data_IF_608061407583
#
_entry.id   IF_608061407583
#
_cell.length_a   1.000
_cell.length_b   1.000
_cell.length_c   1.000
_cell.angle_alpha   90.00
_cell.angle_beta   90.00
_cell.angle_gamma   90.00
#
_symmetry.space_group_name_H-M   'P 1'
#
loop_
_entity.id
_entity.type
_entity.pdbx_description
1 polymer ?
#
# COMPACT_ATOMS: atom_id res chain seq x y z
N UNK A 1 -7.63 55.80 39.93
CA UNK A 1 -8.37 55.32 38.91
C UNK A 1 -7.12 54.86 38.42
N UNK A 2 -6.88 53.79 38.21
CA UNK A 2 -5.61 52.94 37.64
C UNK A 2 -5.82 52.44 36.34
N UNK A 3 -5.65 52.81 35.36
CA UNK A 3 -6.09 52.43 33.86
C UNK A 3 -4.84 50.95 33.77
N UNK A 4 -5.10 49.86 33.80
CA UNK A 4 -4.76 48.94 33.12
C UNK A 4 -5.32 48.91 31.56
N UNK A 5 -3.99 48.85 30.83
CA UNK A 5 -3.58 49.19 29.69
C UNK A 5 -3.37 47.45 29.14
N UNK A 6 -4.89 47.07 28.66
CA UNK A 6 -4.78 45.42 28.01
C UNK A 6 -4.06 45.90 26.64
N UNK A 7 -3.25 44.96 26.93
CA UNK A 7 -2.32 44.37 25.92
C UNK A 7 -3.26 43.39 25.06
N UNK A 8 -4.15 43.69 23.67
CA UNK A 8 -4.68 43.18 22.93
C UNK A 8 -2.85 42.18 22.41
N UNK A 9 -3.19 40.84 22.76
CA UNK A 9 -2.29 39.74 21.74
C UNK A 9 -2.80 39.88 20.75
N UNK A 10 -2.11 40.55 19.35
CA UNK A 10 -2.24 40.14 18.09
C UNK A 10 -2.78 38.95 18.05
N UNK A 11 -3.65 38.38 17.11
CA UNK A 11 -4.24 37.54 17.03
C UNK A 11 -3.47 36.31 15.47
N UNK A 12 -3.00 35.39 15.94
CA UNK A 12 -2.52 34.63 15.04
C UNK A 12 -3.24 34.48 13.44
N UNK A 13 -3.22 35.29 12.62
CA UNK A 13 -3.66 35.29 11.03
C UNK A 13 -3.37 34.20 10.13
N UNK A 14 -3.60 34.30 9.47
CA UNK A 14 -3.93 33.31 8.34
C UNK A 14 -2.25 33.94 7.57
N UNK A 15 -2.02 34.74 7.33
CA UNK A 15 -0.71 34.72 6.66
C UNK A 15 0.84 34.08 7.70
N UNK A 16 0.11 34.56 9.40
CA UNK A 16 1.28 33.64 9.99
C UNK A 16 1.53 32.23 10.10
N UNK A 17 0.08 31.61 9.66
CA UNK A 17 0.28 30.17 9.47
C UNK A 17 0.39 29.67 7.74
N UNK A 18 0.41 30.38 7.18
CA UNK A 18 1.53 30.61 5.73
C UNK A 18 2.34 30.46 6.00
N UNK A 19 3.16 31.29 6.83
CA UNK A 19 4.61 31.25 7.26
C UNK A 19 5.02 30.13 8.11
N UNK A 20 4.25 29.62 8.67
CA UNK A 20 4.64 28.74 10.00
C UNK A 20 4.82 27.04 9.08
N UNK A 21 3.72 27.18 8.09
CA UNK A 21 4.10 26.29 6.81
C UNK A 21 4.88 26.03 6.42
N UNK A 22 5.29 27.44 5.64
CA UNK A 22 6.51 27.47 4.73
C UNK A 22 8.01 27.11 5.25
N UNK A 23 7.87 28.00 6.50
CA UNK A 23 9.11 27.83 7.59
C UNK A 23 9.52 25.95 7.93
N UNK A 24 8.50 25.65 7.86
CA UNK A 24 8.37 23.98 8.09
C UNK A 24 8.72 22.77 7.18
N UNK A 25 8.43 23.21 6.30
CA UNK A 25 8.76 22.93 5.31
C UNK A 25 9.80 23.12 4.60
N UNK A 26 10.42 24.00 4.81
CA UNK A 26 11.80 24.37 4.56
C UNK A 26 12.70 23.82 5.87
N UNK A 27 12.47 23.65 6.78
CA UNK A 27 13.23 22.88 7.96
C UNK A 27 13.18 21.44 7.76
N UNK A 28 11.43 20.88 6.86
CA UNK A 28 12.17 19.58 6.53
C UNK A 28 12.50 19.02 5.32
N UNK A 29 12.72 20.17 4.27
CA UNK A 29 13.68 19.57 3.03
C UNK A 29 15.18 19.49 3.59
N UNK A 30 15.44 20.69 4.33
CA UNK A 30 16.68 20.51 4.73
C UNK A 30 16.97 19.22 5.71
N UNK A 31 16.20 19.07 6.89
CA UNK A 31 16.59 18.31 7.42
C UNK A 31 16.50 16.71 6.70
N UNK A 32 15.96 16.95 5.31
CA UNK A 32 15.87 15.52 4.82
C UNK A 32 17.21 15.97 3.68
N UNK A 33 17.88 16.79 3.39
CA UNK A 33 18.98 17.00 2.64
C UNK A 33 20.04 16.75 3.26
N UNK A 34 20.14 16.83 4.95
CA UNK A 34 21.14 16.73 5.68
C UNK A 34 21.35 14.96 5.94
N UNK A 35 20.15 14.34 6.52
CA UNK A 35 19.97 12.42 6.66
C UNK A 35 19.66 11.87 5.39
N UNK A 36 19.59 12.34 4.07
CA UNK A 36 19.58 11.76 3.02
C UNK A 36 20.64 12.64 2.03
N UNK A 37 21.43 12.08 1.02
CA UNK A 37 22.06 12.51 0.06
C UNK A 37 21.22 12.22 -0.88
N UNK A 38 20.76 13.74 -1.39
CA UNK A 38 19.38 14.54 -2.37
C UNK A 38 19.64 14.03 -3.97
N UNK A 39 20.67 13.37 -4.19
CA UNK A 39 21.06 12.73 -5.53
C UNK A 39 20.81 11.26 -5.46
N UNK A 40 20.86 10.57 -4.60
CA UNK A 40 20.88 9.28 -4.42
C UNK A 40 19.74 8.73 -4.30
N UNK A 41 19.02 9.02 -5.60
CA UNK A 41 17.81 7.73 -5.96
C UNK A 41 17.51 6.40 -4.84
N UNK A 42 16.64 6.08 -4.36
CA UNK A 42 16.34 5.08 -3.76
C UNK A 42 17.17 3.69 -4.30
N UNK A 43 17.15 2.93 -3.94
CA UNK A 43 17.75 1.11 -4.36
C UNK A 43 17.17 0.41 -3.50
N UNK A 44 16.94 -0.70 -4.22
CA UNK A 44 16.11 -1.71 -3.62
C UNK A 44 17.83 -2.69 -3.13
N UNK A 45 17.78 -3.13 -2.12
CA UNK A 45 19.06 -3.89 -1.70
C UNK A 45 18.53 -5.34 -1.95
N UNK A 46 20.32 -6.50 -2.54
CA UNK A 46 19.86 -7.76 -2.14
C UNK A 46 19.55 -8.30 -1.46
N UNK A 47 18.88 -9.48 -1.79
CA UNK A 47 18.18 -10.46 -0.63
C UNK A 47 19.66 -11.57 -0.35
N UNK A 48 19.50 -12.32 0.36
CA UNK A 48 20.18 -13.41 0.69
C UNK A 48 19.21 -14.66 0.16
N UNK A 49 20.19 -15.81 0.15
CA UNK A 49 20.00 -17.23 -0.32
C UNK A 49 18.70 -17.81 0.59
N UNK A 50 18.33 -16.91 1.93
CA UNK A 50 17.52 -17.73 2.24
C UNK A 50 16.14 -16.76 2.42
N UNK A 51 16.60 -15.73 2.07
CA UNK A 51 15.07 -14.77 2.08
C UNK A 51 14.81 -15.22 0.64
N UNK A 52 15.63 -15.25 -0.73
CA UNK A 52 14.93 -15.91 -1.90
C UNK A 52 14.39 -17.79 -2.04
N UNK A 53 15.17 -17.93 -1.40
CA UNK A 53 14.66 -19.19 -1.25
C UNK A 53 13.12 -19.24 -0.64
N UNK A 54 12.52 -18.43 0.23
CA UNK A 54 11.35 -17.86 0.66
C UNK A 54 10.61 -17.32 -0.18
N UNK A 55 10.96 -16.58 -0.78
CA UNK A 55 10.04 -16.04 -2.16
C UNK A 55 9.77 -17.10 -3.24
N UNK A 56 10.82 -17.51 -3.63
CA UNK A 56 10.33 -18.84 -4.33
C UNK A 56 9.85 -19.76 -4.13
N UNK A 57 9.66 -20.19 -2.90
CA UNK A 57 8.48 -20.89 -2.18
C UNK A 57 9.59 -22.54 -2.38
N UNK A 58 11.31 -22.39 -2.37
CA UNK A 58 11.74 -23.63 -2.64
C UNK A 58 12.75 -23.76 -1.27
N UNK A 59 13.39 -24.71 -0.96
CA UNK A 59 14.51 -25.00 -0.16
C UNK A 59 15.87 -24.60 -0.09
N UNK A 60 17.21 -23.97 0.48
CA UNK A 60 18.17 -23.31 0.28
C UNK A 60 18.43 -24.19 -0.62
N UNK A 61 18.95 -25.42 -0.19
CA UNK A 61 19.42 -26.67 -0.95
C UNK A 61 18.84 -26.53 -1.91
N UNK A 62 18.07 -26.85 -2.67
CA UNK A 62 17.82 -26.80 -3.97
C UNK A 62 18.25 -25.22 -4.61
N UNK A 63 18.14 -24.49 -4.41
CA UNK A 63 18.96 -23.10 -4.50
C UNK A 63 20.05 -23.42 -5.07
N UNK A 64 20.98 -23.91 -4.01
CA UNK A 64 22.38 -23.83 -4.23
C UNK A 64 22.71 -25.13 -5.09
N UNK A 65 22.04 -26.35 -5.05
CA UNK A 65 22.18 -27.15 -6.13
C UNK A 65 22.27 -26.51 -7.33
N UNK A 66 21.17 -25.87 -7.79
CA UNK A 66 20.81 -25.50 -9.32
C UNK A 66 21.99 -24.24 -9.82
N UNK A 67 22.67 -23.25 -8.93
CA UNK A 67 23.63 -22.88 -8.99
C UNK A 67 24.78 -23.52 -9.41
N UNK A 68 25.16 -25.09 -8.60
CA UNK A 68 26.00 -26.21 -8.67
C UNK A 68 26.27 -26.55 -9.97
N UNK A 69 24.87 -26.87 -10.20
CA UNK A 69 24.87 -27.54 -12.10
C UNK A 69 24.80 -26.98 -13.31
N UNK A 70 24.58 -25.53 -12.98
CA UNK A 70 24.84 -24.18 -14.04
C UNK A 70 23.64 -24.14 -14.37
N UNK A 71 22.46 -24.20 -13.81
CA UNK A 71 20.90 -24.31 -14.00
C UNK A 71 20.64 -22.93 -13.65
N UNK A 72 20.89 -22.24 -13.02
CA UNK A 72 20.91 -21.10 -12.28
C UNK A 72 22.42 -20.09 -12.61
N UNK A 73 21.95 -19.27 -13.21
CA UNK A 73 22.93 -17.43 -13.09
C UNK A 73 23.38 -17.30 -12.31
N UNK A 74 24.73 -17.08 -12.48
CA UNK A 74 25.67 -16.18 -11.39
C UNK A 74 25.38 -14.78 -10.98
N UNK A 75 25.74 -15.34 -10.01
CA UNK A 75 25.27 -13.68 -9.32
C UNK A 75 26.21 -13.31 -8.25
N UNK A 76 25.89 -12.20 -7.63
CA UNK A 76 26.69 -11.04 -6.50
C UNK A 76 27.38 -12.40 -5.63
N UNK A 77 27.88 -13.01 -5.33
CA UNK A 77 28.88 -13.14 -4.36
C UNK A 77 29.77 -12.66 -3.19
N UNK A 78 29.45 -12.60 -2.12
CA UNK A 78 30.74 -11.72 -1.75
C UNK A 78 32.03 -12.76 -0.92
N UNK A 79 33.00 -11.76 -0.24
CA UNK A 79 34.08 -12.83 -0.07
C UNK A 79 34.16 -14.09 0.79
N UNK A 80 33.49 -14.37 1.47
CA UNK A 80 32.44 -15.02 2.36
C UNK A 80 31.94 -16.57 1.21
N UNK A 81 31.72 -16.47 0.27
CA UNK A 81 31.38 -17.29 -0.50
C UNK A 81 29.43 -17.31 -0.59
N UNK A 82 29.11 -16.29 -0.05
CA UNK A 82 27.47 -16.30 0.10
C UNK A 82 26.82 -15.54 -1.10
N UNK A 83 25.61 -15.68 -1.79
CA UNK A 83 25.22 -15.29 -3.33
C UNK A 83 23.99 -14.39 -2.28
N UNK A 84 24.27 -13.18 -3.25
CA UNK A 84 22.77 -12.23 -3.02
C UNK A 84 22.27 -12.00 -4.33
N UNK A 85 20.89 -11.91 -4.05
CA UNK A 85 20.13 -11.53 -5.65
C UNK A 85 19.38 -10.01 -5.76
N UNK A 86 19.76 -9.32 -6.69
CA UNK A 86 18.51 -8.29 -6.85
C UNK A 86 17.01 -9.17 -7.27
N UNK A 87 16.37 -7.97 -6.78
CA UNK A 87 14.78 -8.85 -7.71
C UNK A 87 14.67 -9.05 -8.95
N UNK A 88 15.44 -8.63 -9.56
CA UNK A 88 15.35 -8.89 -11.14
C UNK A 88 15.74 -10.22 -11.61
N UNK A 89 17.28 -10.65 -10.51
CA UNK A 89 17.85 -11.83 -10.45
C UNK A 89 16.74 -13.00 -10.16
N UNK A 90 16.08 -12.22 -8.85
CA UNK A 90 14.69 -13.69 -8.11
C UNK A 90 13.97 -13.93 -9.14
N UNK A 91 13.61 -12.68 -10.10
CA UNK A 91 12.61 -13.81 -10.91
C UNK A 91 12.51 -14.10 -12.11
N UNK A 92 14.48 -13.67 -12.81
CA UNK A 92 14.39 -14.66 -13.60
C UNK A 92 14.50 -16.12 -13.25
N UNK A 93 15.17 -16.35 -11.44
CA UNK A 93 14.98 -17.67 -10.65
C UNK A 93 13.73 -18.22 -11.02
N UNK A 94 12.79 -17.78 -10.46
CA UNK A 94 11.22 -17.73 -10.98
C UNK A 94 11.03 -18.45 -12.16
N UNK A 95 11.63 -18.03 -13.08
CA UNK A 95 11.24 -17.93 -14.68
C UNK A 95 11.74 -19.47 -15.22
N UNK A 96 12.89 -19.70 -14.40
CA UNK A 96 13.51 -20.59 -14.87
C UNK A 96 12.78 -22.38 -14.12
N UNK A 97 12.64 -22.16 -12.80
CA UNK A 97 12.00 -23.08 -11.99
C UNK A 97 10.54 -23.23 -12.37
N UNK A 98 9.73 -22.40 -13.35
CA UNK A 98 8.40 -22.44 -13.89
C UNK A 98 8.79 -23.08 -15.17
N UNK A 99 10.06 -22.91 -15.57
CA UNK A 99 9.62 -23.38 -17.06
C UNK A 99 10.48 -25.13 -17.03
N UNK A 100 11.50 -25.42 -15.70
CA UNK A 100 11.76 -26.78 -15.71
C UNK A 100 11.46 -27.47 -14.69
N UNK A 101 10.13 -26.90 -13.69
CA UNK A 101 9.45 -27.40 -12.97
C UNK A 101 8.50 -28.26 -13.24
N UNK A 102 7.65 -29.17 -12.01
CA UNK A 102 6.78 -30.11 -12.83
C UNK A 102 5.05 -29.47 -12.85
N UNK A 103 5.48 -27.98 -11.88
CA UNK A 103 4.15 -27.26 -11.51
C UNK A 103 4.49 -25.66 -11.61
N UNK A 104 4.42 -25.42 -13.43
CA UNK A 104 4.99 -24.16 -13.39
C UNK A 104 3.99 -22.79 -13.23
N UNK A 105 2.69 -23.07 -12.49
CA UNK A 105 1.80 -22.65 -12.43
C UNK A 105 2.47 -21.89 -10.58
N UNK A 106 2.76 -23.04 -10.01
CA UNK A 106 3.17 -22.68 -8.47
C UNK A 106 4.54 -21.56 -8.71
N UNK A 107 5.13 -21.22 -9.59
CA UNK A 107 6.09 -20.21 -9.68
C UNK A 107 5.45 -19.17 -10.61
N UNK A 108 4.40 -19.00 -11.33
CA UNK A 108 3.81 -18.27 -12.17
C UNK A 108 2.77 -17.86 -11.44
N UNK A 109 2.10 -16.95 -10.07
CA UNK A 109 1.53 -16.73 -9.43
C UNK A 109 0.12 -15.63 -9.97
N UNK A 110 0.68 -15.02 -10.90
CA UNK A 110 -0.53 -13.89 -11.23
C UNK A 110 -1.57 -14.16 -12.04
N UNK A 111 -2.00 -13.27 -12.94
CA UNK A 111 -3.51 -13.52 -13.60
C UNK A 111 -3.13 -14.72 -15.06
N UNK A 112 -3.46 -15.20 -15.57
CA UNK A 112 -4.40 -15.98 -16.59
C UNK A 112 -5.47 -15.23 -17.39
N UNK A 113 -5.34 -15.73 -18.50
CA UNK A 113 -6.28 -15.23 -19.55
C UNK A 113 -7.91 -14.88 -19.33
N UNK A 114 -8.57 -15.68 -18.12
CA UNK A 114 -9.58 -15.19 -18.07
C UNK A 114 -10.02 -14.49 -16.37
N UNK A 115 -8.30 -14.26 -15.90
CA UNK A 115 -8.51 -13.58 -14.09
C UNK A 115 -8.82 -12.31 -14.74
N UNK A 116 -9.46 -11.40 -13.64
CA UNK A 116 -10.00 -10.25 -13.66
C UNK A 116 -8.59 -9.50 -12.70
N UNK A 117 -8.75 -8.04 -12.77
CA UNK A 117 -7.37 -7.61 -12.07
C UNK A 117 -8.09 -7.07 -10.83
N UNK A 118 -7.33 -7.66 -10.29
CA UNK A 118 -7.40 -7.58 -8.67
C UNK A 118 -7.16 -6.43 -7.95
N UNK A 119 -7.68 -5.17 -8.18
CA UNK A 119 -8.17 -4.18 -7.32
C UNK A 119 -8.44 -3.98 -5.94
N UNK A 120 -7.40 -4.02 -5.32
CA UNK A 120 -7.47 -4.25 -3.64
C UNK A 120 -7.62 -2.66 -2.70
N UNK A 121 -8.53 -2.12 -2.37
CA UNK A 121 -8.50 -0.92 -1.47
C UNK A 121 -8.23 -1.49 0.37
N UNK A 122 -7.33 -0.57 0.53
CA UNK A 122 -7.01 -0.97 2.12
C UNK A 122 -7.34 0.40 2.70
N UNK A 123 -8.59 -0.06 3.50
CA UNK A 123 -9.53 1.17 4.15
C UNK A 123 -8.82 0.63 5.43
N UNK A 124 -9.10 1.97 6.31
CA UNK A 124 -9.76 1.85 7.55
C UNK A 124 -10.17 2.99 7.76
N UNK A 125 -10.99 2.77 9.71
CA UNK A 125 -12.02 3.12 10.12
C UNK A 125 -11.64 5.04 11.21
N UNK A 126 -10.47 4.54 11.12
CA UNK A 126 -9.83 5.65 12.04
C UNK A 126 -8.00 6.03 11.28
N UNK A 127 -7.61 7.36 11.96
CA UNK A 127 -6.05 7.60 11.26
C UNK A 127 -5.10 6.63 12.51
N UNK A 128 -4.14 6.29 12.28
CA UNK A 128 -2.86 5.41 12.63
C UNK A 128 -3.38 4.00 12.90
N UNK A 129 -4.05 3.41 11.72
CA UNK A 129 -4.36 1.79 11.79
C UNK A 129 -3.27 1.39 10.94
N UNK A 130 -2.03 1.57 10.47
CA UNK A 130 -1.18 1.40 9.73
C UNK A 130 -1.69 0.75 8.19
N UNK A 131 -2.65 1.64 7.51
CA UNK A 131 -2.89 1.73 6.09
C UNK A 131 -1.72 1.65 4.96
N UNK A 132 -1.15 2.38 5.13
CA UNK A 132 -0.24 2.83 4.37
C UNK A 132 0.92 2.05 4.35
N UNK A 133 1.34 1.70 5.65
CA UNK A 133 2.31 0.56 6.09
C UNK A 133 1.70 -0.94 5.60
N UNK A 134 0.68 -1.55 5.71
CA UNK A 134 0.09 -2.66 5.22
C UNK A 134 0.29 -2.65 3.65
N UNK A 135 -0.21 -1.51 2.90
CA UNK A 135 -0.55 -1.37 1.73
C UNK A 135 0.97 -1.24 0.94
N UNK A 136 2.46 -0.67 1.34
CA UNK A 136 3.52 -0.76 0.55
C UNK A 136 4.01 -1.66 0.82
N UNK A 137 3.73 -2.78 2.36
CA UNK A 137 4.40 -4.17 2.42
C UNK A 137 4.03 -5.20 1.73
N UNK A 138 2.44 -4.94 1.45
CA UNK A 138 2.22 -6.12 0.65
C UNK A 138 2.34 -5.63 -0.83
N UNK A 139 2.56 -4.51 -1.32
CA UNK A 139 2.32 -4.83 -2.62
C UNK A 139 4.38 -4.83 -3.38
N UNK A 140 4.82 -4.64 -1.91
CA UNK A 140 6.38 -4.67 -1.86
C UNK A 140 7.08 -6.56 -1.89
N UNK A 141 5.95 -7.14 -1.38
CA UNK A 141 6.45 -8.74 -1.07
C UNK A 141 5.32 -9.77 -2.39
N UNK A 142 4.27 -8.63 -3.14
CA UNK A 142 3.92 -9.21 -3.99
C UNK A 142 4.33 -9.22 -5.10
N UNK A 143 5.24 -8.15 -5.46
CA UNK A 143 6.55 -8.01 -6.37
C UNK A 143 7.12 -9.19 -6.30
N UNK A 144 8.06 -8.98 -5.27
CA UNK A 144 9.02 -10.06 -4.97
C UNK A 144 8.55 -11.59 -4.75
N UNK A 145 6.99 -11.59 -5.07
CA UNK A 145 6.52 -13.15 -5.31
C UNK A 145 6.58 -13.04 -6.91
N UNK A 146 6.02 -12.63 -7.48
CA UNK A 146 6.63 -12.22 -8.96
C UNK A 146 5.12 -11.69 -9.50
N UNK A 147 4.34 -11.31 -9.01
CA UNK A 147 3.01 -10.53 -9.32
C UNK A 147 3.84 -8.85 -9.92
N UNK A 148 2.65 -8.35 -11.09
CA UNK A 148 2.59 -7.18 -11.40
C UNK A 148 2.17 -6.63 -10.70
N UNK A 149 2.57 -5.76 -9.89
CA UNK A 149 1.76 -4.66 -8.74
C UNK A 149 1.90 -3.48 -9.37
N UNK A 150 0.54 -2.86 -8.82
CA UNK A 150 0.54 -1.13 -9.19
C UNK A 150 -0.25 -0.79 -7.76
N UNK A 151 0.74 0.14 -7.36
CA UNK A 151 -0.18 0.82 -5.96
C UNK A 151 -0.75 2.22 -6.24
N UNK A 152 -1.42 2.52 -5.94
CA UNK A 152 -2.56 3.93 -6.14
C UNK A 152 -2.30 4.68 -4.41
N UNK A 153 -2.17 6.14 -4.50
CA UNK A 153 -1.76 6.93 -3.17
C UNK A 153 -2.83 7.85 -3.89
N UNK A 154 -4.26 7.82 -2.83
CA UNK A 154 -5.45 8.40 -2.82
C UNK A 154 -5.56 9.38 -1.23
N UNK A 155 -4.65 9.02 -0.71
CA UNK A 155 -4.72 10.56 0.08
C UNK A 155 -4.03 11.55 -0.19
N UNK A 156 -4.53 12.59 -0.04
CA UNK A 156 -4.06 13.95 -0.52
C UNK A 156 -2.78 14.11 0.77
N UNK A 157 -2.44 13.47 1.90
CA UNK A 157 -1.17 13.68 2.25
C UNK A 157 0.21 13.04 1.78
N UNK A 158 0.14 12.08 0.39
CA UNK A 158 0.74 11.36 -0.29
C UNK A 158 1.86 10.61 0.80
N UNK A 159 1.16 9.88 1.78
CA UNK A 159 2.31 9.30 2.65
C UNK A 159 3.14 7.92 1.52
N UNK A 160 2.36 7.49 1.21
CA UNK A 160 2.79 6.08 0.44
C UNK A 160 4.01 6.64 -0.33
N UNK A 161 3.44 7.78 -1.32
CA UNK A 161 3.98 8.59 -2.53
C UNK A 161 5.42 9.15 -2.37
N UNK A 162 5.46 9.59 -0.62
CA UNK A 162 6.51 9.88 0.16
C UNK A 162 7.45 8.95 0.22
N UNK A 163 7.09 7.57 1.16
CA UNK A 163 7.42 6.52 1.06
C UNK A 163 8.49 5.71 0.24
N UNK A 164 7.71 5.62 -1.32
CA UNK A 164 8.43 5.23 -2.26
C UNK A 164 9.68 6.38 -2.82
N UNK A 165 9.64 7.63 -1.91
CA UNK A 165 11.16 8.72 -2.29
C UNK A 165 10.70 9.39 -3.12
N UNK A 166 9.16 9.94 -3.59
CA UNK A 166 9.19 10.91 -4.39
C UNK A 166 9.08 11.78 -3.20
N UNK A 167 8.74 13.14 -3.80
CA UNK A 167 8.19 14.38 -3.07
C UNK A 167 7.50 15.30 -3.94
N UNK A 168 6.32 15.00 -3.38
CA UNK A 168 4.66 15.49 -3.73
C UNK A 168 5.14 17.01 -4.55
N UNK A 169 5.41 17.68 -3.03
CA UNK A 169 5.57 19.20 -3.72
C UNK A 169 6.45 19.67 -4.94
N UNK A 170 7.51 18.89 -5.06
CA UNK A 170 8.45 19.53 -6.07
C UNK A 170 8.23 18.46 -7.06
N UNK A 171 7.61 17.35 -7.20
CA UNK A 171 8.07 16.88 -8.54
C UNK A 171 6.65 16.57 -9.22
N UNK A 172 6.02 17.01 -8.19
CA UNK A 172 4.28 16.77 -8.85
C UNK A 172 3.11 18.17 -8.53
N UNK A 173 3.98 19.04 -8.18
CA UNK A 173 3.57 20.05 -8.14
C UNK A 173 2.48 20.96 -9.20
N UNK A 174 3.29 20.61 -10.77
CA UNK A 174 2.30 21.02 -11.77
C UNK A 174 1.64 20.18 -11.97
N UNK A 175 1.04 19.08 -11.20
CA UNK A 175 0.59 17.78 -11.94
C UNK A 175 1.00 16.39 -12.26
N UNK A 176 0.69 15.12 -13.04
CA UNK A 176 1.06 13.85 -12.89
C UNK A 176 1.00 12.76 -11.86
N UNK A 177 -0.62 13.49 -11.27
CA UNK A 177 -1.35 12.53 -9.77
C UNK A 177 -2.25 12.09 -10.54
N UNK A 178 -2.77 10.94 -9.57
CA UNK A 178 -4.27 10.49 -9.52
C UNK A 178 -5.00 11.09 -9.51
N UNK A 179 -4.93 12.35 -8.96
CA UNK A 179 -5.44 13.62 -9.48
C UNK A 179 -6.23 13.83 -10.76
N UNK A 180 -4.82 13.78 -11.37
CA UNK A 180 -4.90 14.51 -12.94
C UNK A 180 -5.84 13.06 -13.31
N UNK A 181 -5.72 12.11 -13.33
CA UNK A 181 -6.57 10.83 -13.59
C UNK A 181 -7.64 11.16 -13.25
N UNK A 182 -8.16 11.61 -12.22
CA UNK A 182 -9.53 11.34 -11.73
C UNK A 182 -10.63 13.10 -12.02
N UNK A 183 -9.89 13.98 -12.59
CA UNK A 183 -10.76 14.94 -12.46
C UNK A 183 -12.10 15.13 -13.25
N UNK A 184 -12.52 15.94 -13.40
CA UNK A 184 -13.95 16.51 -14.14
C UNK A 184 -13.31 17.09 -15.53
N UNK A 185 -12.25 18.33 -15.60
CA UNK A 185 -12.06 18.70 -16.58
C UNK A 185 -10.30 18.70 -16.60
N UNK A 186 -10.09 18.47 -18.33
CA UNK A 186 -8.49 18.21 -18.65
C UNK A 186 -8.03 16.85 -17.57
N UNK A 187 -9.32 15.79 -17.78
CA UNK A 187 -8.10 14.51 -17.68
C UNK A 187 -7.25 13.86 -18.52
N UNK A 188 -6.14 13.42 -17.62
CA UNK A 188 -5.19 12.71 -18.35
C UNK A 188 -5.62 11.08 -17.91
N UNK A 189 -4.62 9.93 -19.19
CA UNK A 189 -4.71 9.02 -19.24
C UNK A 189 -3.92 8.39 -17.99
N UNK A 190 -4.62 7.20 -17.16
CA UNK A 190 -3.98 6.83 -15.61
C UNK A 190 -2.57 6.52 -16.42
N UNK A 191 -2.49 5.69 -17.60
CA UNK A 191 -0.78 5.39 -17.81
C UNK A 191 0.11 6.69 -18.02
N UNK A 192 -0.39 7.21 -17.96
CA UNK A 192 0.61 8.84 -18.15
C UNK A 192 1.10 9.29 -16.72
N UNK A 193 0.76 8.92 -16.12
CA UNK A 193 1.07 9.45 -14.81
C UNK A 193 1.53 8.30 -13.32
N UNK A 194 1.54 7.42 -14.17
CA UNK A 194 1.99 5.85 -13.52
C UNK A 194 3.88 6.32 -13.53
N UNK A 195 4.25 5.78 -12.21
CA UNK A 195 5.79 5.86 -12.26
C UNK A 195 6.39 5.08 -11.83
N UNK A 196 7.78 4.22 -12.75
CA UNK A 196 8.34 3.45 -12.08
C UNK A 196 8.86 3.35 -10.73
N UNK A 197 8.90 2.48 -9.81
CA UNK A 197 9.57 2.74 -9.04
C UNK A 197 10.89 1.94 -8.99
N UNK A 198 12.14 2.02 -7.92
CA UNK A 198 12.86 1.29 -7.58
C UNK A 198 13.07 -0.04 -7.34
N UNK A 199 11.79 -0.98 -7.59
CA UNK A 199 11.23 -2.02 -6.85
C UNK A 199 10.49 -2.78 -8.09
N UNK A 200 11.91 -3.76 -8.79
CA UNK A 200 10.77 -4.71 -9.41
C UNK A 200 9.96 -4.81 -9.54
N UNK A 201 9.03 -5.31 -10.74
CA UNK A 201 7.96 -4.99 -11.01
C UNK A 201 6.31 -4.28 -9.97
N UNK A 202 6.96 -3.34 -9.42
CA UNK A 202 6.28 -2.25 -8.57
C UNK A 202 6.26 -1.31 -9.07
N UNK A 203 5.19 -0.77 -9.96
CA UNK A 203 4.94 0.65 -10.21
C UNK A 203 3.90 1.51 -8.93
N UNK A 204 3.97 2.87 -9.33
CA UNK A 204 2.45 3.54 -8.70
C UNK A 204 2.11 4.73 -8.99
N UNK A 205 0.83 5.19 -8.58
CA UNK A 205 0.29 6.47 -9.00
C UNK A 205 0.28 7.10 -7.73
N UNK A 206 0.89 8.32 -7.79
CA UNK A 206 1.58 9.36 -7.36
C UNK A 206 0.39 10.01 -6.24
N UNK A 207 0.04 10.53 -5.37
CA UNK A 207 -0.66 11.41 -4.73
C UNK A 207 -0.04 13.38 -4.76
N UNK A 208 -0.66 13.83 -4.68
CA UNK A 208 -0.39 15.40 -3.68
C UNK A 208 -1.55 16.07 -3.18
N UNK A 209 -1.43 16.93 -2.28
CA UNK A 209 -2.52 18.15 -1.84
C UNK A 209 -3.44 18.55 -2.91
N UNK A 210 -3.40 18.52 -3.97
CA UNK A 210 -4.42 18.77 -5.22
C UNK A 210 -5.37 17.85 -5.11
N UNK A 211 -5.07 16.51 -4.61
CA UNK A 211 -6.28 15.75 -4.73
C UNK A 211 -7.40 16.48 -4.48
N UNK A 212 -7.29 17.05 -2.75
CA UNK A 212 -8.32 17.43 -2.28
C UNK A 212 -9.46 18.25 -2.98
N UNK A 213 -9.10 18.86 -3.79
CA UNK A 213 -10.06 19.76 -5.01
C UNK A 213 -11.10 18.47 -5.11
N UNK A 214 -10.87 17.21 -5.29
CA UNK A 214 -11.04 16.37 -6.13
C UNK A 214 -13.05 16.33 -4.91
N UNK A 215 -13.20 16.30 -3.96
CA UNK A 215 -14.14 16.21 -2.88
C UNK A 215 -15.01 17.17 -3.71
N UNK A 216 -14.29 18.84 -3.62
CA UNK A 216 -15.18 19.80 -3.99
C UNK A 216 -15.62 19.94 -5.31
N UNK A 217 -15.23 19.55 -6.25
CA UNK A 217 -15.09 19.25 -7.62
C UNK A 217 -16.04 17.91 -8.04
N UNK A 218 -16.27 17.37 -7.20
CA UNK A 218 -16.76 16.25 -7.22
C UNK A 218 -18.45 16.58 -6.53
N UNK A 219 -18.62 17.07 -5.98
CA UNK A 219 -20.01 17.85 -5.12
C UNK A 219 -20.79 18.82 -6.19
N UNK A 220 -19.38 19.42 -6.62
CA UNK A 220 -20.27 20.56 -7.67
C UNK A 220 -20.84 19.71 -8.67
N UNK A 221 -19.82 19.28 -9.46
CA UNK A 221 -20.52 17.59 -10.71
C UNK A 221 -21.67 16.97 -10.55
N UNK A 222 -21.87 16.56 -9.51
CA UNK A 222 -22.91 16.31 -8.75
C UNK A 222 -24.18 17.15 -8.80
N UNK A 223 -24.02 18.16 -8.54
CA UNK A 223 -24.97 19.28 -8.43
C UNK A 223 -25.11 19.59 -10.10
N UNK A 224 -24.46 18.97 -11.40
CA UNK A 224 -24.11 19.72 -12.73
C UNK A 224 -25.08 18.19 -13.54
N UNK A 225 -25.19 17.22 -12.39
CA UNK A 225 -25.54 15.99 -13.22
C UNK A 225 -24.03 15.64 -14.59
N UNK A 226 -22.73 15.88 -13.70
CA UNK A 226 -22.24 15.35 -15.05
C UNK A 226 -21.69 13.80 -14.91
N UNK A 227 -21.16 13.22 -16.56
CA UNK A 227 -20.82 11.95 -16.25
C UNK A 227 -19.28 11.72 -16.77
N UNK A 228 -18.69 10.55 -16.43
CA UNK A 228 -19.15 9.56 -15.77
C UNK A 228 -18.80 10.51 -13.77
N UNK A 229 -19.91 9.57 -13.21
CA UNK A 229 -19.75 10.10 -12.11
C UNK A 229 -18.89 9.35 -11.52
N UNK A 230 -18.26 9.95 -9.89
CA UNK A 230 -17.15 9.75 -9.27
C UNK A 230 -17.02 7.91 -9.29
N UNK A 231 -18.18 7.28 -8.73
CA UNK A 231 -17.94 6.07 -8.49
C UNK A 231 -17.46 5.31 -9.73
N UNK A 232 -17.47 5.85 -10.75
CA UNK A 232 -17.40 5.00 -12.07
C UNK A 232 -15.60 5.64 -12.38
N UNK A 233 -15.14 6.97 -12.69
CA UNK A 233 -14.13 7.39 -12.95
C UNK A 233 -12.69 6.39 -12.77
N UNK A 234 -12.52 6.23 -11.54
CA UNK A 234 -11.28 5.08 -10.89
C UNK A 234 -11.10 4.13 -11.67
N UNK A 235 -12.93 3.08 -12.01
CA UNK A 235 -12.91 1.82 -12.64
C UNK A 235 -12.62 2.14 -13.84
N UNK A 236 -12.88 3.16 -14.90
CA UNK A 236 -12.79 3.43 -16.30
C UNK A 236 -11.42 3.64 -16.56
N UNK A 237 -10.19 4.33 -15.36
CA UNK A 237 -9.36 4.71 -15.76
C UNK A 237 -8.47 3.54 -14.93
N UNK A 238 -8.79 2.61 -14.66
CA UNK A 238 -8.17 1.13 -14.27
C UNK A 238 -8.04 0.55 -15.86
N UNK A 239 -9.33 0.36 -16.30
CA UNK A 239 -9.69 -0.76 -17.63
C UNK A 239 -8.63 0.09 -18.29
N UNK A 240 -8.00 1.37 -18.93
CA UNK A 240 -6.88 1.31 -19.46
C UNK A 240 -5.20 0.59 -19.46
N UNK A 241 -4.97 0.57 -18.34
CA UNK A 241 -4.11 -0.43 -17.56
C UNK A 241 -4.09 -2.00 -17.23
N UNK A 242 -5.58 -2.10 -17.32
CA UNK A 242 -6.12 -3.88 -17.16
C UNK A 242 -4.86 -4.80 -17.39
N UNK A 243 -4.57 -4.97 -18.92
CA UNK A 243 -3.53 -5.84 -19.29
C UNK A 243 -2.57 -5.79 -18.07
N UNK A 244 -2.17 -4.69 -17.74
CA UNK A 244 -0.38 -4.69 -17.92
C UNK A 244 -0.05 -4.88 -16.06
N UNK A 245 -1.28 -5.32 -15.56
CA UNK A 245 -1.41 -5.29 -13.44
C UNK A 245 -2.00 -6.87 -13.22
N UNK A 246 -1.44 -7.53 -12.08
CA UNK A 246 -1.92 -8.50 -11.80
C UNK A 246 -3.10 -8.17 -10.34
N UNK A 247 -2.34 -7.25 -9.63
CA UNK A 247 -3.23 -7.07 -8.98
C UNK A 247 -2.85 -5.34 -9.01
N UNK A 248 -3.83 -3.95 -8.19
CA UNK A 248 -3.70 -3.31 -7.83
C UNK A 248 -4.21 -2.55 -6.33
N UNK A 249 -3.20 -2.08 -5.58
CA UNK A 249 -3.12 -1.85 -4.15
C UNK A 249 -3.55 -0.30 -3.95
N UNK A 250 -4.67 0.12 -3.20
CA UNK A 250 -5.30 1.34 -3.20
C UNK A 250 -5.15 1.63 -1.69
N UNK A 251 -4.39 2.84 -1.18
CA UNK A 251 -3.88 3.44 0.04
C UNK A 251 -5.27 4.39 0.25
N UNK A 252 -6.30 3.98 0.54
CA UNK A 252 -7.09 5.40 1.12
C UNK A 252 -7.06 6.10 1.99
N UNK A 253 -7.37 7.39 1.70
CA UNK A 253 -7.39 8.37 2.79
C UNK A 253 -8.38 7.52 4.15
N UNK A 254 -8.03 8.48 5.13
CA UNK A 254 -8.84 7.97 6.76
C UNK A 254 -10.46 8.49 6.79
N UNK A 255 -10.89 9.43 6.13
CA UNK A 255 -12.29 9.99 5.65
C UNK A 255 -12.78 9.07 4.91
N UNK A 256 -14.42 9.09 5.28
CA UNK A 256 -15.12 8.35 4.29
C UNK A 256 -16.05 9.88 3.49
N UNK A 257 -14.89 9.92 2.16
CA UNK A 257 -15.08 11.06 1.58
C UNK A 257 -15.88 10.31 0.05
N UNK A 258 -15.73 11.28 -1.27
CA UNK A 258 -15.77 10.64 -2.21
C UNK A 258 -14.83 10.27 -2.93
N UNK A 259 -13.32 10.59 -2.52
CA UNK A 259 -12.12 9.80 -2.86
C UNK A 259 -12.24 8.22 -2.44
N UNK A 260 -12.72 7.97 -1.08
CA UNK A 260 -12.67 6.46 -0.52
C UNK A 260 -14.02 5.68 -1.09
N UNK A 261 -15.15 6.47 -1.25
CA UNK A 261 -16.23 6.25 -2.09
C UNK A 261 -15.72 5.52 -3.98
N UNK A 262 -15.08 6.37 -4.06
CA UNK A 262 -14.15 6.19 -5.62
C UNK A 262 -13.39 4.66 -5.79
N UNK A 263 -12.78 4.98 -4.70
CA UNK A 263 -12.25 3.65 -4.53
C UNK A 263 -12.45 2.27 -4.04
N UNK A 264 -13.73 2.38 -3.28
CA UNK A 264 -14.43 1.02 -3.05
C UNK A 264 -15.46 0.80 -4.15
N UNK A 265 -16.35 1.86 -4.86
CA UNK A 265 -17.09 1.46 -6.17
C UNK A 265 -16.02 0.74 -7.23
N UNK A 266 -14.70 1.26 -7.49
CA UNK A 266 -14.08 0.40 -8.66
C UNK A 266 -12.80 -0.84 -7.52
N UNK A 267 -12.95 -1.05 -6.52
CA UNK A 267 -12.57 -2.21 -5.84
C UNK A 267 -13.25 -4.02 -6.25
N UNK A 268 -12.21 -4.25 -6.62
CA UNK A 268 -12.64 -5.93 -6.42
C UNK A 268 -12.50 -6.60 -4.78
N UNK A 269 -11.69 -6.42 -4.43
CA UNK A 269 -11.86 -6.87 -2.80
C UNK A 269 -11.47 -5.56 -1.89
N UNK A 270 -11.65 -6.09 -0.73
CA UNK A 270 -11.02 -4.82 0.53
C UNK A 270 -10.50 -5.46 1.71
N UNK A 271 -9.47 -4.90 1.67
CA UNK A 271 -8.70 -4.95 2.87
C UNK A 271 -8.98 -3.80 4.06
N UNK A 272 -9.53 -4.07 5.47
CA UNK A 272 -9.92 -3.38 6.28
C UNK A 272 -8.95 -3.57 7.42
N UNK A 273 -8.21 -2.68 7.95
CA UNK A 273 -7.35 -2.75 8.95
C UNK A 273 -8.10 -2.43 10.31
N UNK A 274 -7.66 -3.37 11.00
CA UNK A 274 -8.18 -2.59 12.36
C UNK A 274 -7.09 -2.80 13.61
N UNK A 275 -7.05 -2.39 14.60
CA UNK A 275 -6.24 -1.88 15.50
C UNK A 275 -6.84 -2.53 17.22
N UNK A 276 -6.67 -3.99 17.50
CA UNK A 276 -7.38 -4.48 18.23
C UNK A 276 -7.59 -3.62 19.85
N UNK A 277 -8.74 -2.72 19.59
CA UNK A 277 -9.09 -2.10 20.79
C UNK A 277 -10.68 -1.98 20.74
N UNK A 278 -11.07 -1.93 21.79
CA UNK A 278 -12.80 -1.54 22.00
C UNK A 278 -13.36 -0.37 21.14
N UNK A 279 -12.98 0.90 21.65
CA UNK A 279 -13.19 1.76 20.67
C UNK A 279 -12.81 1.75 18.98
N UNK A 280 -12.01 0.93 19.25
CA UNK A 280 -11.46 0.76 17.13
C UNK A 280 -13.05 0.18 16.69
N UNK A 281 -12.84 -0.96 17.58
CA UNK A 281 -14.43 -2.08 16.81
C UNK A 281 -15.31 -1.35 16.89
N UNK A 282 -15.97 -0.16 18.20
CA UNK A 282 -17.21 -0.05 17.88
C UNK A 282 -17.27 1.43 16.77
N UNK A 283 -15.83 1.85 16.44
CA UNK A 283 -15.83 3.20 15.09
C UNK A 283 -16.49 2.41 14.16
N UNK A 284 -15.49 0.90 13.84
CA UNK A 284 -15.46 0.14 12.92
C UNK A 284 -16.77 -0.21 12.59
N UNK A 285 -17.09 -0.60 13.79
CA UNK A 285 -18.97 -0.71 13.22
C UNK A 285 -19.98 0.16 12.55
N UNK A 286 -19.72 1.10 13.44
CA UNK A 286 -20.34 2.39 13.01
C UNK A 286 -20.22 3.04 11.46
N UNK A 287 -19.23 2.90 11.19
CA UNK A 287 -18.05 2.95 9.67
C UNK A 287 -18.61 2.11 8.63
N UNK A 288 -18.47 0.89 9.23
CA UNK A 288 -19.14 -0.03 7.87
C UNK A 288 -20.49 -0.03 8.15
N UNK A 289 -21.50 0.71 9.01
CA UNK A 289 -22.98 1.09 8.57
C UNK A 289 -23.08 2.37 8.00
N UNK A 290 -22.10 3.34 8.14
CA UNK A 290 -22.11 4.06 6.91
C UNK A 290 -21.94 4.35 5.51
N UNK A 291 -20.75 3.02 5.25
CA UNK A 291 -20.33 3.20 4.44
C UNK A 291 -20.99 2.32 3.32
N UNK A 292 -22.06 1.09 3.81
CA UNK A 292 -23.19 0.10 3.79
C UNK A 292 -24.20 1.29 3.03
N UNK A 293 -24.35 2.18 3.97
CA UNK A 293 -25.55 3.28 3.22
C UNK A 293 -25.26 3.97 2.34
N UNK A 294 -23.69 4.79 1.97
CA UNK A 294 -23.52 5.50 1.13
C UNK A 294 -23.42 4.17 0.02
N UNK A 295 -22.64 3.20 -0.03
CA UNK A 295 -22.75 2.72 -1.16
C UNK A 295 -24.24 2.61 -1.77
N UNK A 296 -24.60 1.95 -0.91
CA UNK A 296 -26.19 1.77 -1.52
C UNK A 296 -26.87 3.07 -2.55
N UNK A 297 -26.77 4.44 -1.94
CA UNK A 297 -27.14 5.50 -2.29
C UNK A 297 -26.10 5.50 -4.11
N UNK A 298 -24.81 4.96 -4.29
CA UNK A 298 -24.09 4.97 -4.72
C UNK A 298 -24.68 4.11 -6.10
N UNK A 299 -25.46 2.62 -6.14
CA UNK A 299 -25.36 1.75 -6.54
C UNK A 299 -27.22 2.03 -7.14
N UNK A 300 -27.98 2.77 -6.15
CA UNK A 300 -29.36 3.82 -6.87
C UNK A 300 -28.62 4.47 -8.18
N UNK A 301 -27.71 5.43 -7.58
CA UNK A 301 -27.29 6.38 -8.60
C UNK A 301 -26.22 5.84 -10.43
N UNK A 302 -26.01 4.88 -9.58
CA UNK A 302 -25.05 3.76 -11.02
C UNK A 302 -25.87 2.85 -11.66
N UNK A 303 -27.06 2.46 -11.25
CA UNK A 303 -28.13 1.76 -11.79
C UNK A 303 -27.64 -0.05 -11.58
N UNK A 304 -26.53 -0.18 -10.79
CA UNK A 304 -26.16 -1.34 -10.91
C UNK A 304 -24.60 -1.86 -9.49
N UNK A 305 -24.61 -3.14 -8.64
CA UNK A 305 -24.52 -3.41 -7.62
C UNK A 305 -22.94 -3.04 -7.14
N UNK A 306 -22.51 -2.78 -6.12
CA UNK A 306 -20.75 -2.95 -6.11
C UNK A 306 -20.99 -4.31 -5.41
N UNK A 307 -19.91 -4.91 -5.89
CA UNK A 307 -19.37 -6.27 -5.44
C UNK A 307 -18.21 -6.74 -5.37
N UNK A 308 -17.35 -6.92 -4.41
CA UNK A 308 -16.24 -7.48 -3.71
C UNK A 308 -16.25 -8.92 -4.01
N UNK A 309 -15.30 -9.67 -4.35
CA UNK A 309 -15.16 -11.14 -4.24
C UNK A 309 -14.85 -11.66 -2.85
N UNK A 310 -13.98 -10.36 -1.72
CA UNK A 310 -13.67 -10.88 -0.42
C UNK A 310 -14.03 -9.68 0.25
N UNK A 311 -13.92 -9.69 1.33
CA UNK A 311 -13.39 -8.21 2.44
C UNK A 311 -12.53 -9.18 3.58
N UNK A 312 -11.48 -8.50 4.00
CA UNK A 312 -10.82 -9.35 4.66
C UNK A 312 -10.34 -8.02 5.87
N UNK A 313 -10.37 -8.30 7.17
CA UNK A 313 -10.10 -7.51 8.31
C UNK A 313 -9.05 -7.99 8.97
N UNK A 314 -7.82 -7.03 8.76
CA UNK A 314 -6.51 -7.32 8.88
C UNK A 314 -6.38 -6.59 10.54
N UNK A 315 -5.94 -7.35 11.50
CA UNK A 315 -5.21 -6.80 12.69
C UNK A 315 -4.20 -6.59 12.47
N UNK A 316 -3.94 -5.43 13.25
CA UNK A 316 -2.64 -4.20 12.94
C UNK A 316 -1.94 -3.92 13.85
N UNK A 317 -0.73 -3.74 13.94
CA UNK A 317 0.09 -3.77 15.34
C UNK A 317 -0.34 -4.47 16.65
N UNK A 318 0.02 -6.05 16.15
CA UNK A 318 -0.75 -6.70 17.35
C UNK A 318 0.44 -7.01 17.88
N UNK A 319 -0.06 -7.15 19.87
CA UNK A 319 1.41 -7.34 19.86
C UNK A 319 0.66 -9.12 21.31
N UNK A 320 1.16 -10.28 20.52
CA UNK A 320 0.54 -11.22 21.14
C UNK A 320 0.99 -11.30 22.93
N UNK A 321 1.50 -10.70 23.11
CA UNK A 321 1.90 -10.81 24.69
C UNK A 321 0.67 -9.69 25.77
N UNK A 322 0.31 -8.97 24.57
CA UNK A 322 -0.86 -8.29 25.57
C UNK A 322 -2.38 -9.14 25.46
N UNK A 323 -2.87 -9.50 26.59
CA UNK A 323 -3.65 -9.68 27.13
C UNK A 323 -4.92 -9.57 26.12
N UNK A 324 -6.04 -8.02 26.60
CA UNK A 324 -6.81 -7.08 26.54
C UNK A 324 -6.77 -7.42 24.66
N UNK A 325 -5.28 -7.23 23.89
CA UNK A 325 -5.69 -7.51 22.42
C UNK A 325 -5.46 -8.73 22.50
N UNK A 326 -5.13 -10.29 22.91
CA UNK A 326 -5.54 -11.23 22.33
C UNK A 326 -6.73 -11.47 22.56
N UNK A 327 -7.36 -11.35 23.81
CA UNK A 327 -8.91 -11.11 23.61
C UNK A 327 -9.88 -10.31 22.70
N UNK A 328 -9.12 -9.32 22.21
CA UNK A 328 -10.11 -8.45 21.03
C UNK A 328 -10.26 -9.61 19.82
N UNK A 329 -9.01 -9.61 19.76
CA UNK A 329 -8.83 -10.89 18.17
C UNK A 329 -9.88 -11.60 18.20
N UNK A 330 -10.04 -12.34 19.61
CA UNK A 330 -10.66 -13.40 19.53
C UNK A 330 -12.15 -13.25 19.34
N UNK A 331 -12.29 -11.60 19.64
CA UNK A 331 -13.77 -11.31 20.17
C UNK A 331 -13.99 -11.05 18.45
N UNK A 332 -13.45 -10.29 17.86
CA UNK A 332 -13.61 -9.80 16.28
C UNK A 332 -13.49 -11.17 15.15
N UNK A 333 -13.06 -12.31 15.58
CA UNK A 333 -13.20 -13.51 15.04
C UNK A 333 -14.43 -14.47 14.70
N UNK A 334 -14.35 -13.98 16.42
CA UNK A 334 -16.19 -14.54 16.50
C UNK A 334 -17.17 -14.29 15.96
N UNK A 335 -17.15 -12.75 15.99
CA UNK A 335 -18.27 -12.11 15.00
C UNK A 335 -18.16 -12.04 14.05
N UNK A 336 -16.83 -11.61 13.27
CA UNK A 336 -16.63 -11.67 11.54
C UNK A 336 -16.10 -12.77 11.38
N UNK A 337 -16.52 -14.03 11.95
CA UNK A 337 -16.41 -15.37 10.80
C UNK A 337 -15.78 -15.52 10.07
N UNK A 338 -14.27 -15.85 9.43
CA UNK A 338 -13.75 -16.03 7.96
C UNK A 338 -13.48 -14.60 7.05
N UNK A 339 -13.76 -13.70 7.63
CA UNK A 339 -13.18 -12.46 6.98
C UNK A 339 -12.25 -11.92 7.81
N UNK A 340 -12.08 -12.12 9.54
CA UNK A 340 -11.16 -11.73 9.97
C UNK A 340 -9.71 -12.68 9.68
N UNK A 341 -8.72 -12.26 9.44
CA UNK A 341 -7.25 -13.09 8.47
C UNK A 341 -6.70 -13.42 10.15
N UNK A 342 -6.39 -14.75 9.96
CA UNK A 342 -5.73 -15.50 10.94
C UNK A 342 -4.35 -15.02 11.41
N UNK A 343 -3.26 -14.40 9.86
CA UNK A 343 -2.49 -13.48 10.52
C UNK A 343 -2.35 -12.07 10.95
N UNK A 344 -1.54 -11.78 11.69
CA UNK A 344 -2.16 -10.41 12.15
C UNK A 344 -0.55 -9.76 11.90
N UNK A 345 -0.41 -8.38 11.53
CA UNK A 345 0.68 -7.86 11.50
C UNK A 345 0.94 -6.94 12.87
N UNK A 346 2.01 -7.85 13.32
CA UNK A 346 2.10 -7.02 14.22
C UNK A 346 3.23 -6.01 14.42
N UNK A 347 2.72 -5.41 16.03
CA UNK A 347 3.79 -4.48 16.21
C UNK A 347 5.17 -4.52 16.03
N UNK A 348 6.47 -4.13 15.56
CA UNK A 348 7.37 -4.52 15.66
C UNK A 348 8.26 -2.77 15.16
N UNK A 349 9.16 -2.94 16.83
CA UNK A 349 9.98 -1.52 16.12
C UNK A 349 10.82 -1.89 15.02
N UNK A 350 11.14 -2.72 14.46
CA UNK A 350 11.89 -2.44 13.26
C UNK A 350 11.14 -1.89 11.63
N UNK A 351 10.45 -2.06 12.15
CA UNK A 351 9.44 -1.59 10.84
C UNK A 351 9.03 -0.08 11.18
N UNK A 352 9.07 0.03 12.57
CA UNK A 352 9.03 1.77 12.93
C UNK A 352 10.35 2.51 12.86
N UNK A 353 11.56 1.80 13.19
CA UNK A 353 13.02 2.22 12.97
C UNK A 353 13.50 2.68 11.15
N UNK A 354 12.36 1.55 10.58
CA UNK A 354 12.73 1.71 9.12
C UNK A 354 11.91 2.76 8.77
N UNK A 355 10.40 2.92 8.95
CA UNK A 355 9.75 3.93 8.54
C UNK A 355 10.54 5.40 9.11
N UNK A 356 11.37 5.53 10.05
CA UNK A 356 11.59 7.09 10.01
C UNK A 356 12.82 7.25 9.23
N UNK A 357 13.14 6.40 8.50
CA UNK A 357 14.19 6.83 7.10
C UNK A 357 13.39 6.73 5.88
N UNK A 358 12.04 6.47 6.24
CA UNK A 358 11.14 5.91 4.67
C UNK A 358 11.58 5.03 4.25
N UNK A 359 12.45 3.76 4.98
CA UNK A 359 11.77 2.57 4.22
C UNK A 359 11.17 2.11 4.48
N UNK A 360 11.01 0.53 4.04
CA UNK A 360 10.30 -0.83 4.57
C UNK A 360 11.39 -1.50 5.01
N UNK A 361 10.69 -2.80 5.66
CA UNK A 361 12.12 -3.59 6.36
C UNK A 361 12.65 -4.71 5.25
N UNK A 362 12.07 -4.53 3.94
CA UNK A 362 12.48 -5.06 2.45
C UNK A 362 14.01 -4.54 2.11
N UNK A 363 14.18 -3.00 2.22
CA UNK A 363 14.89 -1.68 1.62
C UNK A 363 16.04 -1.76 2.54
N UNK A 364 15.62 -1.39 3.59
CA UNK A 364 16.60 -1.26 4.93
C UNK A 364 18.08 -2.26 4.90
N UNK A 365 18.71 -2.25 5.26
CA UNK A 365 20.24 -3.11 5.25
C UNK A 365 19.91 -3.77 6.58
N UNK A 366 19.61 -5.16 6.52
CA UNK A 366 19.36 -5.64 8.17
C UNK A 366 20.73 -5.80 9.23
N UNK A 367 21.59 -4.93 8.69
CA UNK A 367 23.18 -5.10 9.58
C UNK A 367 22.22 -3.89 10.46
N UNK A 368 21.70 -2.89 9.86
CA UNK A 368 21.40 -1.52 10.55
C UNK A 368 19.76 -1.27 11.78
N UNK A 369 19.15 -3.10 12.02
CA UNK A 369 18.54 -3.39 12.61
C UNK A 369 18.51 -4.61 14.11
N UNK A 370 18.13 -5.24 14.71
CA UNK A 370 18.02 -6.36 15.39
C UNK A 370 17.37 -7.30 14.71
N UNK A 371 18.10 -8.09 14.30
CA UNK A 371 18.00 -9.34 13.54
C UNK A 371 17.01 -10.23 13.84
N UNK A 372 16.86 -10.14 15.44
CA UNK A 372 15.39 -11.17 15.66
C UNK A 372 14.01 -10.51 15.61
N UNK A 373 14.41 -9.38 15.79
CA UNK A 373 13.02 -8.23 15.36
C UNK A 373 13.05 -7.85 14.30
N UNK A 374 13.78 -8.34 12.81
CA UNK A 374 13.71 -8.11 11.99
C UNK A 374 13.27 -9.28 11.17
N UNK A 375 13.52 -10.54 11.72
CA UNK A 375 13.32 -12.12 11.15
C UNK A 375 11.48 -12.20 11.76
N UNK A 376 11.78 -11.84 12.95
CA UNK A 376 10.12 -11.53 13.41
C UNK A 376 8.74 -10.57 12.62
N UNK A 377 9.47 -9.33 12.43
CA UNK A 377 8.76 -8.35 11.45
C UNK A 377 8.45 -8.86 10.02
N UNK A 378 9.68 -9.47 8.95
CA UNK A 378 9.09 -9.98 7.90
C UNK A 378 8.33 -11.68 7.85
N UNK A 379 8.58 -12.40 8.97
CA UNK A 379 7.74 -13.64 8.96
C UNK A 379 6.02 -13.04 9.43
N UNK A 380 5.76 -12.29 9.90
CA UNK A 380 4.74 -11.32 10.65
C UNK A 380 3.91 -10.81 9.11
N UNK A 381 4.72 -9.62 8.02
CA UNK A 381 4.39 -9.52 7.24
C UNK A 381 4.25 -10.28 5.89
N UNK A 382 5.35 -11.28 6.15
CA UNK A 382 5.23 -12.32 4.93
C UNK A 382 4.10 -13.53 4.89
N UNK A 383 3.89 -13.44 6.26
CA UNK A 383 2.60 -14.31 6.29
C UNK A 383 0.54 -13.61 6.21
N UNK A 384 0.79 -12.68 6.62
CA UNK A 384 -0.30 -11.74 5.82
C UNK A 384 -0.29 -11.56 4.27
N UNK A 385 0.53 -11.26 3.79
CA UNK A 385 0.39 -10.99 2.40
C UNK A 385 0.73 -12.97 1.90
N UNK A 386 0.73 -13.77 2.18
CA UNK A 386 0.98 -15.00 1.38
C UNK A 386 -0.68 -15.35 2.21
N UNK A 387 -1.30 -14.85 3.31
CA UNK A 387 -3.06 -15.29 3.51
C UNK A 387 -3.69 -14.53 2.20
N UNK A 388 -3.45 -13.18 2.23
CA UNK A 388 -4.41 -12.57 1.20
C UNK A 388 -3.92 -13.13 -0.18
N UNK A 389 -2.93 -13.50 -0.40
CA UNK A 389 -2.56 -14.10 -2.12
C UNK A 389 -3.20 -15.33 -1.92
N UNK A 390 -3.59 -16.50 -1.23
CA UNK A 390 -4.57 -17.16 -0.95
C UNK A 390 -5.72 -16.80 -1.43
N UNK A 391 -6.73 -15.49 -0.28
CA UNK A 391 -7.27 -15.12 -0.96
C UNK A 391 -7.67 -15.12 -2.48
N UNK A 392 -6.99 -14.37 -2.83
CA UNK A 392 -6.79 -13.35 -4.35
C UNK A 392 -6.86 -14.48 -4.90
N UNK A 393 -5.86 -15.65 -5.17
CA UNK A 393 -6.12 -16.77 -5.81
C UNK A 393 -7.17 -17.61 -5.72
N UNK A 394 -8.44 -17.42 -4.91
CA UNK A 394 -9.88 -18.19 -4.94
C UNK A 394 -10.31 -17.16 -5.31
N UNK A 395 -10.46 -16.13 -5.18
CA UNK A 395 -10.98 -15.25 -6.17
C UNK A 395 -10.78 -15.50 -7.50
N UNK A 396 -9.56 -15.62 -8.02
CA UNK A 396 -9.02 -16.06 -9.55
C UNK A 396 -10.12 -17.50 -9.87
N UNK A 397 -10.94 -18.55 -8.81
CA UNK A 397 -11.45 -19.81 -8.87
C UNK A 397 -10.26 -20.92 -7.77
N UNK A 398 -9.17 -20.49 -7.89
CA UNK A 398 -8.35 -21.28 -7.47
C UNK A 398 -8.24 -22.01 -6.38
N UNK A 399 -7.27 -23.18 -5.69
CA UNK A 399 -7.98 -23.79 -4.49
C UNK A 399 -6.78 -23.70 -3.79
#
# INVERSE_FOLDING_TARGET
>A
MDDRNAGIMQGIGSADIGAFADNLAESLDRQMKIAFEPEERKSLRRFSSTEVASVLRVSTSNLRNRHKDGSFPEVHTDNRGHRFYSAEEVDILRDILGRTGKNADAYRPGRRDNDRLQVISVVNFKGGSSKTTATIHLAQRFALRGYRVLVLDLDPQASLTTFFGFRPELEFADGGTIYDALRYEDQVPLSEVIQKTYFHKLDMVPAGLMLSEYETETANALARRAQPIFAERLALALEEVDADYDIVLIDCPPQLGFLTLTALSASTGLLVTVVPGMLDIASMSQFLKLASETIKAVEEAIGRRVTWDFVKFLVTRYEPSDGPQTQMAGYLRSILAGQVMTEPMLKSTAISDAGMTQQTIYEVDPNQLIRKTLDRALTSVNSVADELEQTIQMAWGRR
#
